data_IF_919318161205
#
_entry.id   IF_919318161205
#
_cell.length_a   1.000
_cell.length_b   1.000
_cell.length_c   1.000
_cell.angle_alpha   90.00
_cell.angle_beta   90.00
_cell.angle_gamma   90.00
#
_symmetry.space_group_name_H-M   'P 1'
#
loop_
_entity.id
_entity.type
_entity.pdbx_description
1 polymer ?
#
# COMPACT_ATOMS: atom_id res chain seq x y z
N UNK A 1 -22.33 8.92 -0.39
CA UNK A 1 -20.65 9.40 -0.96
C UNK A 1 -19.77 9.19 0.24
N UNK A 2 -18.84 9.17 0.11
CA UNK A 2 -18.35 8.94 1.37
C UNK A 2 -17.22 10.20 1.67
N UNK A 3 -17.34 11.18 2.02
CA UNK A 3 -15.86 11.87 2.24
C UNK A 3 -14.98 11.81 2.79
N UNK A 4 -13.60 10.92 2.71
CA UNK A 4 -12.52 10.97 3.02
C UNK A 4 -12.16 11.79 3.45
N UNK A 5 -11.81 11.84 5.37
CA UNK A 5 -11.59 12.95 5.98
C UNK A 5 -9.96 12.85 5.88
N UNK A 6 -8.93 13.59 5.59
CA UNK A 6 -7.66 13.59 5.53
C UNK A 6 -6.98 14.45 6.77
N UNK A 7 -6.37 13.03 7.73
CA UNK A 7 -5.47 13.82 8.43
C UNK A 7 -4.53 14.67 8.34
N UNK A 8 -4.26 15.81 8.74
CA UNK A 8 -2.87 16.77 8.46
C UNK A 8 -1.80 16.32 9.46
N UNK A 9 -0.48 15.97 9.15
CA UNK A 9 0.34 15.89 10.47
C UNK A 9 1.08 17.60 10.01
N UNK A 10 0.84 18.24 10.70
CA UNK A 10 1.49 19.78 10.87
C UNK A 10 2.70 19.59 11.54
N UNK A 11 4.48 20.57 11.04
CA UNK A 11 5.45 20.50 11.57
C UNK A 11 5.78 20.89 12.75
N UNK A 12 4.78 21.52 13.76
CA UNK A 12 5.15 21.90 14.68
C UNK A 12 4.91 20.60 15.83
N UNK A 13 5.74 21.29 17.27
CA UNK A 13 6.02 20.20 18.36
C UNK A 13 4.61 19.51 19.17
N UNK A 14 4.34 18.75 18.28
CA UNK A 14 2.69 17.84 18.58
C UNK A 14 2.94 17.14 20.00
N UNK A 15 2.46 17.44 20.90
CA UNK A 15 2.63 17.02 22.47
C UNK A 15 1.63 16.16 22.59
N UNK A 16 0.53 16.06 22.30
CA UNK A 16 -1.10 15.55 22.62
C UNK A 16 -1.73 14.99 21.02
N UNK A 17 -2.31 13.66 21.11
CA UNK A 17 -2.96 13.44 20.33
C UNK A 17 -4.65 13.38 20.68
N UNK A 18 -5.85 13.51 20.24
CA UNK A 18 -6.94 12.66 20.28
C UNK A 18 -7.17 11.61 19.52
N UNK A 19 -8.12 10.42 19.90
CA UNK A 19 -8.57 9.47 18.64
C UNK A 19 -10.15 9.60 18.99
N UNK A 20 -10.45 10.17 18.35
CA UNK A 20 -12.13 10.25 18.38
C UNK A 20 -12.81 8.81 17.14
N UNK A 21 -13.50 8.72 18.13
CA UNK A 21 -14.41 7.20 17.48
C UNK A 21 -15.57 7.53 17.31
N UNK A 22 -16.29 7.70 16.90
CA UNK A 22 -18.08 7.90 16.40
C UNK A 22 -18.62 6.51 15.93
N UNK A 23 -19.19 5.70 17.36
CA UNK A 23 -20.35 4.99 16.80
C UNK A 23 -19.62 3.28 15.67
N UNK A 24 -20.33 3.01 14.58
CA UNK A 24 -19.94 2.17 13.14
C UNK A 24 -19.29 3.32 12.22
N UNK A 25 -19.34 4.55 12.24
CA UNK A 25 -18.84 5.75 11.38
C UNK A 25 -17.06 6.17 11.38
N UNK A 26 -16.53 6.23 10.44
CA UNK A 26 -15.01 6.22 10.48
C UNK A 26 -14.26 7.21 11.37
N UNK A 27 -13.12 6.50 11.89
CA UNK A 27 -12.24 6.77 12.88
C UNK A 27 -11.60 8.16 12.72
N UNK A 28 -11.44 8.65 13.27
CA UNK A 28 -10.62 10.37 12.87
C UNK A 28 -9.93 10.56 14.30
N UNK A 29 -8.54 10.99 13.60
CA UNK A 29 -7.22 11.44 14.98
C UNK A 29 -7.26 13.23 14.37
N UNK A 30 -7.38 13.86 15.76
CA UNK A 30 -7.22 15.27 15.93
C UNK A 30 -5.81 15.90 16.93
N UNK A 31 -5.31 15.77 16.51
CA UNK A 31 -3.70 16.56 17.15
C UNK A 31 -3.94 18.13 17.46
N UNK A 32 -3.63 18.06 18.36
CA UNK A 32 -3.48 19.50 19.00
C UNK A 32 -2.28 19.74 19.84
N UNK A 33 -1.39 21.11 19.94
CA UNK A 33 -0.43 21.27 21.25
C UNK A 33 -0.11 20.64 22.62
N UNK A 34 -1.37 21.20 23.32
CA UNK A 34 -1.76 20.67 24.95
C UNK A 34 -2.91 20.00 24.92
N UNK A 35 -2.81 19.16 26.13
CA UNK A 35 -4.20 18.55 26.08
C UNK A 35 -5.44 18.96 26.45
N UNK A 36 -5.53 20.05 27.36
CA UNK A 36 -6.18 21.17 27.76
C UNK A 36 -7.07 21.62 26.84
N UNK A 37 -6.40 22.40 25.66
CA UNK A 37 -7.27 22.79 24.28
C UNK A 37 -7.98 21.56 23.72
N UNK A 38 -7.09 20.44 23.56
CA UNK A 38 -7.94 19.11 23.06
C UNK A 38 -9.01 18.69 24.08
N UNK A 39 -9.20 19.21 25.08
CA UNK A 39 -10.50 18.51 26.30
C UNK A 39 -11.64 19.77 26.04
N UNK A 40 -11.19 21.19 26.65
CA UNK A 40 -11.85 22.16 26.76
C UNK A 40 -12.51 22.80 25.25
N UNK A 41 -11.55 22.41 24.27
CA UNK A 41 -12.06 23.54 23.00
C UNK A 41 -12.24 22.12 22.08
N UNK A 42 -11.63 21.76 21.84
CA UNK A 42 -11.91 20.82 20.23
C UNK A 42 -12.84 19.73 20.49
N UNK A 43 -13.02 18.81 21.77
CA UNK A 43 -13.86 17.75 21.83
C UNK A 43 -15.19 18.46 21.86
N UNK A 44 -15.45 19.87 22.91
CA UNK A 44 -17.10 20.13 22.50
C UNK A 44 -17.40 20.53 21.03
N UNK A 45 -16.54 21.47 20.32
CA UNK A 45 -16.36 21.62 19.07
C UNK A 45 -17.31 20.45 18.00
N UNK A 46 -16.32 19.16 18.40
CA UNK A 46 -16.49 17.92 17.56
C UNK A 46 -17.68 17.23 17.88
N UNK A 47 -18.06 17.36 19.52
CA UNK A 47 -19.27 16.56 19.66
C UNK A 47 -20.48 17.74 18.92
N UNK A 48 -20.16 18.70 19.34
CA UNK A 48 -21.63 20.08 18.56
C UNK A 48 -22.17 19.44 17.01
N UNK A 49 -20.66 19.62 16.59
CA UNK A 49 -20.90 19.46 15.04
C UNK A 49 -21.08 17.86 14.80
N UNK A 50 -21.38 16.82 15.54
CA UNK A 50 -21.74 15.07 15.26
C UNK A 50 -23.01 15.54 15.95
N UNK A 51 -24.04 16.12 17.03
CA UNK A 51 -25.20 15.98 17.16
C UNK A 51 -25.94 16.67 16.58
N UNK A 52 -25.60 18.02 15.31
CA UNK A 52 -26.12 18.43 14.58
C UNK A 52 -26.59 17.56 13.57
N UNK A 53 -25.79 16.30 13.34
CA UNK A 53 -26.02 15.33 12.39
C UNK A 53 -25.99 14.01 12.97
N UNK A 54 -27.11 14.21 14.28
CA UNK A 54 -27.46 13.12 15.15
C UNK A 54 -26.57 11.88 15.15
N UNK A 55 -25.29 12.42 15.26
CA UNK A 55 -23.91 11.45 15.72
C UNK A 55 -23.08 11.88 16.88
N UNK A 56 -22.89 10.73 18.06
CA UNK A 56 -22.29 11.20 19.25
C UNK A 56 -20.82 10.46 19.17
N UNK A 57 -19.97 11.15 19.96
CA UNK A 57 -19.09 10.85 20.29
C UNK A 57 -18.84 9.15 21.21
N UNK A 58 -18.24 7.97 20.94
CA UNK A 58 -18.21 6.54 21.98
C UNK A 58 -17.17 7.40 23.23
N UNK A 59 -17.97 7.32 24.26
CA UNK A 59 -16.51 7.67 25.59
C UNK A 59 -15.84 6.52 25.61
N UNK A 60 -15.93 4.91 25.42
CA UNK A 60 -15.30 3.93 25.27
C UNK A 60 -14.03 4.00 24.41
N UNK A 61 -14.34 4.50 23.39
CA UNK A 61 -13.77 4.34 21.98
C UNK A 61 -12.34 6.23 21.83
N UNK A 62 -13.04 7.23 22.33
CA UNK A 62 -12.93 8.32 22.74
C UNK A 62 -11.41 8.36 23.45
N UNK A 63 -10.42 8.78 23.22
CA UNK A 63 -9.21 8.58 24.25
C UNK A 63 -8.24 10.27 24.16
N UNK A 64 -7.56 10.96 24.88
CA UNK A 64 -6.81 12.14 24.69
C UNK A 64 -5.63 10.69 25.14
N UNK A 65 -4.54 10.92 24.54
CA UNK A 65 -3.54 9.81 24.69
C UNK A 65 -1.94 10.87 24.06
N UNK A 66 -0.99 11.13 24.81
CA UNK A 66 0.33 11.32 24.40
C UNK A 66 0.69 10.82 23.82
N UNK A 67 1.97 11.46 22.57
CA UNK A 67 2.31 10.73 21.51
C UNK A 67 3.07 10.21 21.76
N UNK A 68 4.06 10.32 23.11
CA UNK A 68 5.39 9.20 23.03
C UNK A 68 4.87 7.95 24.29
N UNK A 69 3.67 8.43 24.70
CA UNK A 69 2.90 6.28 24.88
C UNK A 69 2.53 6.23 23.33
N UNK A 70 1.82 6.61 22.65
CA UNK A 70 1.45 6.08 20.76
C UNK A 70 0.57 5.69 21.35
N UNK A 71 -0.51 5.27 20.27
CA UNK A 71 -1.84 4.54 19.87
C UNK A 71 -1.92 4.21 18.66
N UNK A 72 -3.12 3.47 19.01
CA UNK A 72 -3.05 1.98 17.68
C UNK A 72 -4.29 2.41 16.68
N UNK A 73 -3.88 2.68 15.59
CA UNK A 73 -4.94 3.48 14.20
C UNK A 73 -5.07 2.43 13.30
N UNK A 74 -6.02 1.93 12.94
CA UNK A 74 -6.20 1.28 11.63
C UNK A 74 -5.22 0.28 11.75
N UNK A 75 -5.04 -0.55 12.73
CA UNK A 75 -4.11 -1.37 12.89
C UNK A 75 -2.06 -1.57 12.76
N UNK A 76 -2.03 0.18 12.95
CA UNK A 76 -0.84 0.71 12.89
C UNK A 76 -0.50 1.36 14.20
N UNK A 77 0.83 1.15 15.30
CA UNK A 77 0.68 1.71 16.63
C UNK A 77 1.87 3.16 15.67
N UNK A 78 0.86 4.51 15.93
CA UNK A 78 1.59 5.86 15.95
C UNK A 78 2.02 6.05 17.48
N UNK A 79 3.38 6.32 17.36
CA UNK A 79 4.13 6.54 18.77
C UNK A 79 5.72 7.54 18.16
N UNK A 80 6.04 8.41 18.94
CA UNK A 80 7.04 9.01 18.68
C UNK A 80 8.52 9.15 19.62
N UNK A 81 9.59 8.86 19.00
CA UNK A 81 10.76 8.10 19.94
C UNK A 81 11.74 8.92 19.94
N UNK A 82 12.25 9.95 21.02
CA UNK A 82 13.18 10.76 20.92
C UNK A 82 13.38 11.64 19.68
N UNK A 83 11.91 12.10 19.93
CA UNK A 83 11.66 13.27 18.63
C UNK A 83 11.62 13.29 17.24
N UNK A 84 10.90 11.44 17.22
CA UNK A 84 11.02 10.91 15.63
C UNK A 84 10.00 9.95 15.74
N UNK A 85 8.31 10.63 14.98
CA UNK A 85 7.63 9.75 14.70
C UNK A 85 7.40 8.46 14.00
N UNK A 86 7.46 7.23 14.43
CA UNK A 86 7.41 6.01 14.15
C UNK A 86 5.62 5.47 14.09
N UNK A 87 6.09 4.72 12.66
CA UNK A 87 4.53 4.02 12.55
C UNK A 87 4.97 3.05 12.03
N UNK A 88 4.52 1.89 12.92
CA UNK A 88 4.78 0.30 12.67
C UNK A 88 3.18 -0.78 12.56
N UNK A 89 3.22 -1.89 12.14
CA UNK A 89 1.75 -3.08 12.31
C UNK A 89 1.86 -2.93 13.81
N UNK A 90 0.58 -2.80 14.71
CA UNK A 90 0.58 -2.73 15.75
C UNK A 90 0.22 -4.39 16.59
N UNK A 91 0.93 -4.00 18.08
CA UNK A 91 1.01 -5.69 18.66
C UNK A 91 -0.08 -6.16 18.00
N UNK A 92 -1.53 -5.72 18.61
CA UNK A 92 -2.70 -6.76 18.18
C UNK A 92 -2.55 -7.13 16.99
N UNK A 93 -2.12 -5.77 15.71
CA UNK A 93 -2.80 -6.74 14.85
C UNK A 93 -1.73 -7.66 13.84
N UNK A 94 -0.02 -8.08 14.61
CA UNK A 94 0.34 -8.78 14.43
C UNK A 94 -0.05 -10.09 15.00
N UNK A 95 -0.35 -10.42 16.20
CA UNK A 95 -1.53 -11.12 17.01
C UNK A 95 -2.46 -11.46 16.01
N UNK A 96 -3.22 -10.85 15.79
CA UNK A 96 -4.60 -11.45 15.17
C UNK A 96 -3.92 -12.22 13.56
N UNK A 97 -2.89 -11.32 13.03
CA UNK A 97 -2.75 -12.06 11.77
C UNK A 97 -2.12 -13.50 11.75
N UNK A 98 -0.78 -13.52 13.06
CA UNK A 98 -0.55 -14.79 13.46
C UNK A 98 -1.74 -15.96 13.52
N UNK A 99 -2.46 -15.20 14.73
CA UNK A 99 -3.52 -16.09 15.00
C UNK A 99 -4.48 -16.62 13.71
N UNK A 100 -4.78 -16.09 12.79
CA UNK A 100 -5.33 -16.32 11.42
C UNK A 100 -4.54 -17.44 10.66
N UNK A 101 -3.07 -17.28 10.49
CA UNK A 101 -2.15 -18.02 9.96
C UNK A 101 -2.23 -19.61 10.81
N UNK A 102 -1.96 -19.48 11.64
CA UNK A 102 -2.13 -20.77 12.86
C UNK A 102 -3.36 -21.59 12.49
N UNK A 103 -4.47 -20.98 12.46
CA UNK A 103 -5.54 -20.90 12.72
C UNK A 103 -5.73 -22.18 10.94
N UNK A 104 -5.43 -21.53 10.13
CA UNK A 104 -5.60 -22.00 8.45
C UNK A 104 -4.36 -23.32 8.84
N UNK A 105 -3.30 -23.48 9.50
CA UNK A 105 -2.35 -24.94 9.87
C UNK A 105 -2.76 -25.59 10.03
N UNK A 106 -3.79 -25.37 11.36
CA UNK A 106 -4.16 -26.43 12.29
C UNK A 106 -5.37 -26.71 12.04
N UNK A 107 -6.38 -26.18 11.02
CA UNK A 107 -7.46 -26.43 10.17
C UNK A 107 -7.15 -27.26 9.34
N UNK A 108 -6.01 -27.55 8.75
CA UNK A 108 -5.56 -28.65 7.82
C UNK A 108 -4.28 -29.59 7.46
N UNK A 109 -4.89 -30.71 9.07
CA UNK A 109 -3.45 -31.05 9.19
C UNK A 109 -3.24 -32.38 7.95
N UNK A 110 -4.23 -32.48 7.00
CA UNK A 110 -3.70 -33.99 5.76
C UNK A 110 -3.63 -32.90 4.60
N UNK A 111 -3.54 -31.72 4.65
CA UNK A 111 -3.77 -31.03 2.85
C UNK A 111 -2.11 -31.29 2.71
N UNK A 112 -2.21 -31.62 1.32
CA UNK A 112 -0.64 -31.27 1.14
C UNK A 112 0.23 -30.20 1.16
N UNK A 113 1.69 -30.13 1.52
CA UNK A 113 2.10 -29.09 1.23
C UNK A 113 1.85 -27.77 0.58
N UNK A 114 1.47 -28.38 -1.27
CA UNK A 114 0.90 -26.83 -1.87
C UNK A 114 -0.18 -26.98 -2.09
N UNK A 115 -1.27 -27.64 -1.28
CA UNK A 115 -2.31 -26.92 -1.28
C UNK A 115 -2.18 -25.95 0.26
N UNK A 116 -1.43 -26.21 1.27
CA UNK A 116 -1.02 -25.38 2.37
C UNK A 116 -0.46 -23.95 1.80
N UNK A 117 0.42 -24.17 1.14
CA UNK A 117 1.01 -22.95 0.68
C UNK A 117 -0.10 -21.93 -0.46
N UNK A 118 -1.10 -22.19 -0.85
CA UNK A 118 -1.58 -22.37 -1.98
C UNK A 118 -2.63 -21.04 -1.13
N UNK A 119 -3.03 -21.74 0.20
CA UNK A 119 -4.11 -20.90 1.15
C UNK A 119 -3.55 -20.03 1.76
N UNK A 120 -2.01 -19.77 2.01
CA UNK A 120 -1.20 -18.98 2.98
C UNK A 120 -0.97 -17.80 2.62
N UNK A 121 -0.25 -17.93 0.91
CA UNK A 121 0.16 -16.90 0.38
C UNK A 121 -0.64 -15.54 0.26
N UNK A 122 -1.80 -16.03 -0.29
CA UNK A 122 -2.41 -14.73 -0.51
C UNK A 122 -2.92 -13.83 1.21
N UNK A 123 -2.77 -14.41 2.06
CA UNK A 123 -3.11 -14.53 3.47
C UNK A 123 -1.93 -12.96 3.91
N UNK A 124 -0.75 -13.97 3.60
CA UNK A 124 0.65 -13.53 3.93
C UNK A 124 0.66 -12.00 2.83
N UNK A 125 0.81 -12.16 1.88
CA UNK A 125 1.34 -11.26 0.67
C UNK A 125 -0.21 -9.97 1.12
N UNK A 126 -0.93 -10.14 1.58
CA UNK A 126 -2.31 -9.21 1.87
C UNK A 126 -1.47 -8.36 2.77
N UNK A 127 -1.22 -9.18 3.87
CA UNK A 127 -1.06 -9.03 4.83
C UNK A 127 0.17 -7.59 5.02
N UNK A 128 1.62 -8.39 4.52
CA UNK A 128 2.76 -8.05 3.99
C UNK A 128 2.66 -6.36 3.28
N UNK A 129 1.97 -6.64 2.00
CA UNK A 129 1.48 -5.51 1.38
C UNK A 129 0.98 -4.29 2.31
N UNK A 130 -0.10 -4.45 3.07
CA UNK A 130 -0.60 -3.44 3.58
C UNK A 130 0.51 -2.80 4.56
N UNK A 131 1.16 -3.82 5.30
CA UNK A 131 2.28 -2.76 5.93
C UNK A 131 3.59 -2.60 5.39
N UNK A 132 3.69 -2.24 3.86
CA UNK A 132 4.71 -1.95 3.54
C UNK A 132 5.41 -0.50 3.39
N UNK A 133 4.42 0.15 3.36
CA UNK A 133 4.61 1.74 3.73
C UNK A 133 4.76 2.21 5.14
N UNK A 134 4.89 1.42 6.24
CA UNK A 134 5.17 1.87 7.70
C UNK A 134 6.71 0.93 7.76
N UNK A 135 7.86 0.96 8.77
CA UNK A 135 8.80 0.25 9.80
C UNK A 135 8.22 -0.72 10.11
N UNK A 136 8.20 -1.95 9.50
CA UNK A 136 7.80 -2.91 9.60
C UNK A 136 8.87 -4.34 8.85
N UNK A 137 10.11 -3.72 8.60
CA UNK A 137 11.05 -4.66 7.70
C UNK A 137 11.21 -5.60 9.46
N UNK A 138 11.65 -5.30 10.69
CA UNK A 138 11.93 -6.34 11.68
C UNK A 138 10.61 -7.31 12.03
N UNK A 139 9.33 -6.52 11.94
CA UNK A 139 8.28 -7.33 12.31
C UNK A 139 7.77 -8.27 11.32
N UNK A 140 8.28 -8.35 10.22
CA UNK A 140 8.14 -9.41 8.88
C UNK A 140 9.18 -10.39 9.00
N UNK A 141 10.61 -10.53 9.50
CA UNK A 141 11.42 -11.07 9.98
C UNK A 141 10.96 -11.92 11.19
N UNK A 142 10.65 -11.44 12.25
CA UNK A 142 9.88 -12.45 13.46
C UNK A 142 8.75 -12.65 12.72
N UNK A 143 7.81 -12.37 12.28
CA UNK A 143 6.04 -13.01 11.62
C UNK A 143 6.82 -14.26 10.53
N UNK A 144 7.91 -14.50 9.49
CA UNK A 144 7.97 -15.41 9.02
C UNK A 144 8.92 -16.19 9.95
N UNK A 145 9.63 -16.02 10.72
CA UNK A 145 9.78 -16.99 12.21
C UNK A 145 8.62 -17.95 12.80
N UNK A 146 7.73 -17.32 13.16
CA UNK A 146 6.70 -17.64 13.91
C UNK A 146 5.78 -18.30 12.87
N UNK A 147 5.78 -18.60 11.77
CA UNK A 147 5.18 -18.96 10.46
C UNK A 147 5.52 -20.25 10.15
N UNK A 148 7.20 -20.20 9.98
CA UNK A 148 8.22 -21.11 9.80
C UNK A 148 7.83 -22.32 10.97
N UNK A 149 8.16 -21.61 12.37
CA UNK A 149 8.02 -22.46 13.33
C UNK A 149 6.44 -23.10 13.91
N UNK A 150 5.68 -22.96 13.30
CA UNK A 150 4.07 -23.05 12.95
C UNK A 150 4.05 -24.47 12.06
N UNK A 151 4.51 -24.37 10.78
CA UNK A 151 4.55 -25.37 10.05
C UNK A 151 5.78 -26.32 10.00
N UNK A 152 6.76 -25.80 11.25
CA UNK A 152 7.72 -27.20 11.24
C UNK A 152 7.12 -28.44 11.97
N UNK A 153 5.91 -27.67 13.66
CA UNK A 153 5.16 -28.37 13.89
C UNK A 153 4.24 -28.54 13.87
N UNK A 154 3.33 -28.48 12.28
CA UNK A 154 2.44 -29.23 11.64
C UNK A 154 3.28 -30.61 11.15
N UNK A 155 4.83 -30.24 10.07
CA UNK A 155 5.05 -31.09 9.59
C UNK A 155 5.44 -32.27 10.55
N UNK A 156 6.04 -32.00 11.79
CA UNK A 156 6.29 -32.71 12.90
C UNK A 156 5.11 -33.84 13.29
N UNK A 157 3.68 -32.81 13.27
CA UNK A 157 2.79 -33.93 13.88
C UNK A 157 2.21 -35.16 12.79
N UNK A 158 2.37 -34.45 11.29
CA UNK A 158 1.88 -35.42 10.29
C UNK A 158 3.08 -36.60 10.13
N UNK A 159 4.41 -36.38 10.70
CA UNK A 159 5.26 -37.53 10.52
C UNK A 159 5.67 -37.71 11.32
N UNK A 160 5.15 -38.04 12.71
CA UNK A 160 5.86 -38.33 13.84
C UNK A 160 6.60 -39.75 14.48
N UNK A 161 6.76 -40.52 13.27
CA UNK A 161 7.75 -41.40 13.10
C UNK A 161 8.51 -41.76 12.27
N UNK A 162 8.73 -40.08 11.72
CA UNK A 162 10.05 -39.43 11.23
C UNK A 162 11.21 -38.49 11.74
N UNK A 163 12.36 -38.65 11.59
CA UNK A 163 13.27 -37.99 11.81
C UNK A 163 13.07 -36.62 11.50
N UNK A 164 13.84 -35.65 12.26
CA UNK A 164 13.87 -34.12 11.62
C UNK A 164 14.58 -34.02 10.40
N UNK A 165 15.74 -34.62 10.50
CA UNK A 165 16.45 -34.66 8.89
C UNK A 165 15.52 -34.93 7.84
N UNK A 166 14.47 -36.23 7.54
CA UNK A 166 13.52 -36.41 6.79
C UNK A 166 12.65 -35.40 6.40
N UNK A 167 12.31 -35.19 7.75
CA UNK A 167 10.88 -33.74 7.76
C UNK A 167 11.78 -32.71 6.84
N UNK A 168 12.68 -32.12 7.40
CA UNK A 168 13.69 -30.56 6.67
C UNK A 168 13.51 -31.47 5.01
N UNK A 169 13.92 -32.61 4.75
CA UNK A 169 14.31 -33.06 3.48
C UNK A 169 13.39 -33.25 2.35
N UNK A 170 11.88 -33.25 2.90
CA UNK A 170 10.50 -33.67 2.21
C UNK A 170 9.64 -32.13 2.06
N UNK A 171 9.78 -31.33 3.01
CA UNK A 171 9.08 -29.50 3.18
C UNK A 171 9.76 -28.42 2.89
N UNK A 172 10.87 -28.64 3.21
CA UNK A 172 12.22 -27.65 3.42
C UNK A 172 13.12 -27.62 2.22
N UNK A 173 13.17 -26.70 1.33
CA UNK A 173 14.12 -27.09 0.80
C UNK A 173 14.60 -25.80 -0.06
N UNK A 174 16.08 -25.80 -0.98
CA UNK A 174 17.09 -24.53 -1.20
C UNK A 174 16.10 -23.83 -1.89
N UNK A 175 15.75 -22.30 -2.11
CA UNK A 175 14.83 -21.71 -3.00
C UNK A 175 15.99 -20.60 -3.31
N UNK A 176 16.63 -20.13 -4.29
CA UNK A 176 16.81 -18.52 -4.83
C UNK A 176 17.94 -18.78 -3.68
N UNK A 177 19.09 -19.25 -3.01
CA UNK A 177 20.10 -19.32 -2.24
C UNK A 177 19.21 -19.02 -0.72
N UNK A 178 18.28 -19.11 -0.28
CA UNK A 178 17.63 -19.67 0.74
C UNK A 178 17.57 -20.83 1.67
N UNK A 179 18.04 -21.10 2.36
CA UNK A 179 17.83 -22.60 2.91
C UNK A 179 16.93 -22.39 3.85
N UNK A 180 16.15 -23.41 3.96
CA UNK A 180 14.99 -24.10 5.06
C UNK A 180 13.98 -23.58 3.78
N UNK A 181 13.49 -23.29 3.15
CA UNK A 181 11.72 -22.66 2.19
C UNK A 181 11.16 -23.91 2.36
N UNK A 182 9.82 -23.38 3.44
CA UNK A 182 8.41 -24.51 3.14
C UNK A 182 8.20 -24.46 1.09
N UNK A 183 8.23 -25.46 1.11
CA UNK A 183 7.98 -25.52 -0.28
C UNK A 183 7.13 -26.78 -1.08
N UNK A 184 6.61 -27.08 -1.82
CA UNK A 184 5.67 -28.11 -2.24
C UNK A 184 5.24 -28.31 -3.82
N UNK A 185 4.48 -28.88 -3.82
CA UNK A 185 3.75 -29.31 -5.10
C UNK A 185 2.33 -28.67 -5.32
N UNK A 186 2.13 -27.98 -6.20
CA UNK A 186 0.45 -27.66 -6.17
C UNK A 186 -0.06 -27.37 -7.88
N UNK A 187 -1.05 -28.11 -8.11
CA UNK A 187 -2.01 -28.38 -9.98
C UNK A 187 -0.36 -28.69 -10.79
N UNK A 188 0.77 -29.73 -10.34
CA UNK A 188 1.80 -29.37 -11.14
C UNK A 188 2.53 -28.86 -11.31
N UNK A 189 2.91 -27.82 -10.75
CA UNK A 189 3.91 -26.72 -10.15
C UNK A 189 4.31 -26.75 -8.85
N UNK A 190 5.53 -26.59 -8.95
CA UNK A 190 6.01 -26.37 -7.69
C UNK A 190 5.82 -24.78 -7.11
N UNK A 191 5.64 -24.79 -5.85
CA UNK A 191 5.39 -23.75 -5.24
C UNK A 191 6.20 -23.62 -3.81
N UNK A 192 6.34 -22.05 -3.80
CA UNK A 192 6.84 -21.96 -2.68
C UNK A 192 6.14 -21.07 -1.62
N UNK A 193 6.79 -20.70 -0.54
CA UNK A 193 6.20 -20.02 1.09
C UNK A 193 6.29 -18.37 0.73
N UNK A 194 5.36 -17.79 0.66
CA UNK A 194 5.87 -16.55 0.10
C UNK A 194 6.72 -16.09 1.87
N UNK A 195 7.56 -15.29 1.55
CA UNK A 195 8.28 -14.78 2.47
C UNK A 195 7.73 -13.19 3.13
N UNK A 196 7.52 -12.60 4.28
CA UNK A 196 6.84 -11.14 4.48
C UNK A 196 8.05 -10.35 4.27
N UNK A 197 9.12 -10.36 4.72
CA UNK A 197 10.61 -10.02 4.69
C UNK A 197 10.75 -9.48 3.38
N UNK A 198 10.77 -10.15 2.58
CA UNK A 198 10.66 -9.90 1.08
C UNK A 198 9.20 -8.68 0.24
N UNK A 199 9.00 -8.48 1.39
CA UNK A 199 8.25 -7.43 0.58
C UNK A 199 8.76 -6.26 0.41
N UNK A 200 9.43 -5.08 -0.67
CA UNK A 200 10.08 -4.24 -0.33
C UNK A 200 9.27 -2.80 0.51
N UNK A 201 9.51 -2.27 1.40
CA UNK A 201 9.50 -1.14 2.07
C UNK A 201 9.37 -0.34 0.73
N UNK A 202 7.87 0.39 0.62
CA UNK A 202 7.69 1.87 0.06
C UNK A 202 6.77 3.04 0.78
N UNK A 203 7.63 3.61 1.09
CA UNK A 203 7.27 4.91 2.12
C UNK A 203 6.18 5.41 1.23
N UNK A 204 5.40 6.14 1.77
CA UNK A 204 4.60 7.01 1.34
C UNK A 204 5.41 9.10 1.15
N UNK A 205 5.16 9.03 -0.02
CA UNK A 205 5.40 10.72 0.07
C UNK A 205 4.99 11.62 1.22
N UNK A 206 5.35 12.10 1.89
CA UNK A 206 4.89 13.29 2.60
C UNK A 206 4.68 14.37 2.11
N UNK A 207 3.30 14.25 2.74
CA UNK A 207 2.78 15.90 2.29
C UNK A 207 3.25 17.30 3.13
N UNK A 208 3.71 18.53 2.45
CA UNK A 208 3.69 19.35 2.86
C UNK A 208 2.53 19.98 4.36
N UNK A 209 3.19 20.15 5.19
CA UNK A 209 2.28 20.21 6.05
C UNK A 209 0.68 21.35 6.07
N UNK A 210 1.53 22.50 5.11
CA UNK A 210 0.77 23.73 4.90
C UNK A 210 0.01 23.38 3.78
N UNK A 211 -0.01 21.79 3.01
CA UNK A 211 -0.65 22.14 1.70
C UNK A 211 -2.41 21.37 1.86
N UNK A 212 -3.24 22.39 1.48
CA UNK A 212 -4.32 22.25 1.28
C UNK A 212 -4.59 21.79 0.12
N UNK A 213 -5.19 19.67 -0.32
CA UNK A 213 -5.90 20.07 -1.41
C UNK A 213 -6.97 20.34 -2.30
N UNK A 214 -7.87 21.78 -1.24
CA UNK A 214 -8.82 22.90 -1.29
C UNK A 214 -8.29 23.79 -1.84
N UNK A 215 -7.47 24.40 -1.86
CA UNK A 215 -7.05 25.65 -1.88
C UNK A 215 -6.28 25.61 -3.40
N UNK A 216 -6.56 26.12 -4.14
CA UNK A 216 -5.90 26.82 -5.03
C UNK A 216 -4.91 26.98 -5.63
N UNK A 217 -3.94 27.58 -4.68
CA UNK A 217 -2.29 27.77 -4.32
C UNK A 217 -1.69 26.63 -4.12
N UNK A 218 -1.92 25.75 -3.81
CA UNK A 218 -1.79 24.12 -3.64
C UNK A 218 -2.02 23.36 -4.71
N UNK A 219 -2.19 23.58 -5.63
CA UNK A 219 -2.88 23.11 -7.07
C UNK A 219 -1.77 22.28 -8.09
N UNK A 220 -0.83 23.32 -7.99
CA UNK A 220 0.26 23.00 -8.90
C UNK A 220 1.50 21.71 -8.06
N UNK A 221 1.76 22.29 -6.59
CA UNK A 221 2.04 21.22 -5.73
C UNK A 221 1.87 19.79 -6.18
N UNK A 222 0.26 19.86 -5.68
CA UNK A 222 -0.10 18.69 -5.84
C UNK A 222 -0.60 17.97 -7.63
N UNK A 223 -0.77 18.41 -8.51
CA UNK A 223 -0.46 18.17 -9.83
C UNK A 223 1.25 17.44 -10.25
N UNK A 224 2.24 18.66 -9.45
CA UNK A 224 3.57 17.85 -9.61
C UNK A 224 3.56 16.62 -9.11
N UNK A 225 3.25 16.11 -7.04
CA UNK A 225 3.01 15.04 -6.77
C UNK A 225 2.36 14.08 -7.46
N UNK A 226 1.29 14.08 -8.33
CA UNK A 226 0.73 13.03 -9.44
C UNK A 226 1.52 12.55 -10.06
N UNK A 227 2.46 13.65 -11.28
CA UNK A 227 3.35 13.29 -11.71
C UNK A 227 4.63 12.23 -11.04
N UNK A 228 5.01 12.76 -9.72
CA UNK A 228 5.95 11.96 -9.13
C UNK A 228 5.25 10.12 -8.67
N UNK A 229 4.30 10.05 -8.33
CA UNK A 229 3.75 9.29 -7.79
C UNK A 229 3.41 7.60 -9.76
N UNK A 230 2.58 9.02 -10.61
CA UNK A 230 2.71 8.40 -11.89
C UNK A 230 4.31 8.18 -12.14
N UNK A 231 5.37 8.02 -12.22
CA UNK A 231 6.52 8.00 -12.50
C UNK A 231 6.92 7.25 -11.79
N UNK A 232 7.01 6.67 -10.59
CA UNK A 232 6.84 5.55 -9.84
C UNK A 232 6.70 4.20 -9.70
N UNK A 233 5.23 4.48 -10.47
CA UNK A 233 4.00 3.29 -10.79
C UNK A 233 4.75 3.11 -12.24
N UNK A 234 5.16 3.70 -12.69
CA UNK A 234 6.12 3.17 -14.27
C UNK A 234 7.12 2.67 -13.80
N UNK A 235 8.15 2.85 -12.82
CA UNK A 235 9.22 2.23 -12.45
C UNK A 235 9.09 0.84 -13.28
N UNK A 236 10.39 0.22 -13.20
CA UNK A 236 10.72 -1.06 -13.76
C UNK A 236 10.06 -0.93 -15.38
N UNK A 237 9.12 -0.74 -15.72
CA UNK A 237 8.48 -0.49 -17.53
C UNK A 237 8.81 0.76 -17.59
N UNK A 238 10.43 0.57 -18.21
CA UNK A 238 11.53 1.47 -19.42
C UNK A 238 10.54 2.13 -20.45
N UNK A 239 10.02 1.33 -21.31
CA UNK A 239 8.99 1.78 -22.49
C UNK A 239 8.26 2.56 -22.11
N UNK A 240 6.94 2.36 -20.88
CA UNK A 240 6.32 3.15 -20.45
C UNK A 240 6.44 4.13 -19.88
N UNK A 241 6.86 4.48 -19.29
CA UNK A 241 8.14 5.16 -18.46
C UNK A 241 8.61 6.27 -19.46
N UNK A 242 9.03 5.59 -20.28
CA UNK A 242 10.09 6.82 -21.44
C UNK A 242 8.70 7.59 -22.23
N UNK A 243 7.41 6.88 -23.18
CA UNK A 243 6.62 7.27 -23.41
C UNK A 243 5.79 8.27 -22.98
N UNK A 244 5.77 7.82 -21.05
CA UNK A 244 4.63 8.87 -20.15
C UNK A 244 5.70 10.33 -20.29
N UNK A 245 7.16 9.96 -20.33
CA UNK A 245 8.07 11.55 -20.14
C UNK A 245 7.85 12.09 -21.65
N UNK A 246 8.45 11.29 -22.80
CA UNK A 246 8.18 12.27 -24.40
C UNK A 246 6.82 12.92 -24.07
N UNK A 247 5.55 12.57 -23.93
CA UNK A 247 4.48 12.99 -23.94
C UNK A 247 3.92 14.19 -22.83
N UNK A 248 4.93 14.71 -21.91
CA UNK A 248 4.95 14.79 -20.54
C UNK A 248 3.91 14.82 -19.86
N UNK A 249 3.52 13.53 -19.55
CA UNK A 249 2.58 12.64 -18.93
C UNK A 249 1.01 13.36 -19.26
N UNK A 250 0.82 13.86 -20.67
CA UNK A 250 -0.45 14.36 -21.21
C UNK A 250 -0.85 13.55 -21.87
N UNK A 251 -2.17 13.10 -22.29
CA UNK A 251 -3.10 12.46 -22.98
C UNK A 251 -3.47 13.56 -24.23
N UNK A 252 -2.81 12.53 -26.00
CA UNK A 252 -2.93 13.70 -26.69
C UNK A 252 -4.08 14.02 -27.02
N UNK A 253 -5.36 13.51 -26.98
CA UNK A 253 -7.05 13.29 -27.42
C UNK A 253 -7.26 14.45 -26.66
N UNK A 254 -7.12 14.59 -25.36
CA UNK A 254 -7.91 14.99 -24.47
C UNK A 254 -7.16 16.09 -23.83
N UNK A 255 -6.20 16.17 -24.14
CA UNK A 255 -5.09 17.04 -23.49
C UNK A 255 -4.70 17.31 -21.73
N UNK A 256 -5.41 16.42 -21.24
CA UNK A 256 -5.34 16.16 -20.05
C UNK A 256 -4.48 15.25 -19.44
N UNK A 257 -3.96 15.41 -18.19
CA UNK A 257 -2.82 14.52 -17.74
C UNK A 257 -3.48 13.26 -16.87
N UNK A 258 -1.91 12.49 -17.69
CA UNK A 258 -2.41 11.15 -17.25
C UNK A 258 -1.72 10.87 -15.80
N UNK A 259 -2.17 9.87 -15.33
CA UNK A 259 -2.01 9.68 -13.52
C UNK A 259 -2.47 8.54 -13.42
N UNK A 260 -2.19 8.04 -11.98
CA UNK A 260 -1.86 7.02 -11.77
C UNK A 260 -3.70 6.41 -11.67
N UNK A 261 -4.61 7.98 -11.19
CA UNK A 261 -5.82 7.62 -10.80
C UNK A 261 -6.65 7.26 -12.63
N UNK A 262 -6.50 8.08 -13.31
CA UNK A 262 -6.98 8.71 -14.58
C UNK A 262 -6.77 7.12 -14.96
N UNK A 263 -5.77 6.51 -14.88
CA UNK A 263 -5.73 5.44 -15.59
C UNK A 263 -4.34 5.43 -17.37
N UNK A 264 -4.01 4.47 -17.56
CA UNK A 264 -3.57 4.86 -19.13
C UNK A 264 -3.67 3.30 -19.77
N UNK A 265 -4.02 3.50 -21.05
CA UNK A 265 -3.72 2.45 -22.56
C UNK A 265 -2.55 2.60 -22.72
N UNK A 266 -1.68 1.36 -23.61
CA UNK A 266 -0.62 1.60 -24.43
C UNK A 266 -0.86 1.47 -26.06
N UNK A 267 -1.12 2.09 -26.65
CA UNK A 267 -1.72 2.60 -27.71
C UNK A 267 -0.97 2.36 -28.91
N UNK A 268 -1.05 1.65 -29.99
CA UNK A 268 -0.17 1.44 -31.58
C UNK A 268 -0.85 2.56 -32.10
N UNK A 269 -0.40 3.95 -32.55
CA UNK A 269 -0.84 4.65 -33.66
C UNK A 269 -0.60 4.44 -35.20
N UNK A 270 -0.13 3.43 -35.45
CA UNK A 270 -0.20 2.45 -36.55
C UNK A 270 -0.77 1.04 -36.19
N UNK A 271 -1.86 0.43 -36.21
CA UNK A 271 -2.25 -0.42 -35.42
C UNK A 271 -1.75 -1.42 -36.31
N UNK A 272 -1.53 -2.79 -35.16
CA UNK A 272 -0.72 -3.77 -35.08
C UNK A 272 -0.78 -4.39 -36.87
N UNK A 273 -2.42 -4.58 -36.77
CA UNK A 273 -3.51 -5.00 -37.63
C UNK A 273 -3.00 -4.90 -39.50
N UNK A 274 -2.72 -3.36 -39.31
CA UNK A 274 -2.38 -2.42 -40.24
C UNK A 274 -0.54 -2.74 -41.04
N UNK A 275 0.28 -4.07 -40.20
CA UNK A 275 2.03 -3.85 -40.19
C UNK A 275 2.28 -2.44 -39.28
N UNK A 276 1.60 -2.29 -38.11
CA UNK A 276 2.28 -1.52 -37.32
C UNK A 276 3.25 -1.78 -36.63
N UNK A 277 4.97 -1.69 -36.48
CA UNK A 277 5.78 -1.78 -35.48
C UNK A 277 5.65 -1.93 -33.88
N UNK A 278 6.48 -2.97 -33.45
CA UNK A 278 6.11 -2.86 -32.21
C UNK A 278 7.38 -2.23 -31.40
N UNK A 279 7.59 -0.58 -31.96
CA UNK A 279 8.29 0.20 -31.45
C UNK A 279 8.05 1.53 -30.89
N UNK A 280 8.84 1.95 -29.73
CA UNK A 280 8.33 3.07 -29.21
C UNK A 280 8.07 4.42 -29.67
N UNK A 281 8.60 4.71 -31.26
CA UNK A 281 7.76 5.36 -32.14
C UNK A 281 6.39 5.14 -32.92
N UNK A 282 5.96 3.99 -32.70
CA UNK A 282 4.63 3.76 -32.85
C UNK A 282 3.56 3.75 -31.66
N UNK A 283 4.31 4.08 -30.72
CA UNK A 283 3.42 3.47 -29.54
C UNK A 283 3.16 5.13 -28.13
N UNK A 284 1.80 5.53 -28.03
CA UNK A 284 1.53 6.72 -26.98
C UNK A 284 0.58 5.84 -25.94
N UNK A 285 0.49 6.33 -25.06
CA UNK A 285 -0.06 6.60 -23.46
C UNK A 285 -1.43 7.22 -23.69
N UNK A 286 -2.74 6.84 -23.84
CA UNK A 286 -3.93 7.49 -23.58
C UNK A 286 -4.70 6.87 -22.35
N UNK A 287 -5.62 8.03 -21.80
CA UNK A 287 -6.53 7.61 -21.07
C UNK A 287 -7.32 6.19 -21.85
N UNK A 288 -8.34 5.50 -20.73
CA UNK A 288 -8.90 4.56 -21.14
C UNK A 288 -10.24 4.54 -22.11
N UNK A 289 -10.41 5.60 -21.82
CA UNK A 289 -11.55 6.51 -22.13
C UNK A 289 -11.62 6.89 -23.62
N UNK A 290 -10.34 7.51 -23.62
CA UNK A 290 -10.09 8.49 -24.93
C UNK A 290 -9.33 6.91 -25.97
N UNK A 291 -8.65 6.18 -25.43
CA UNK A 291 -8.62 5.24 -26.56
C UNK A 291 -9.65 4.37 -26.95
N UNK A 292 -10.51 4.13 -25.94
CA UNK A 292 -12.31 3.33 -27.12
C UNK A 292 -12.51 4.45 -27.87
N UNK A 293 -12.54 5.88 -27.74
CA UNK A 293 -12.82 6.91 -28.38
C UNK A 293 -12.21 6.51 -29.61
N UNK A 294 -10.62 6.74 -29.84
CA UNK A 294 -9.66 6.47 -30.42
C UNK A 294 -10.34 5.17 -31.71
N UNK A 295 -10.76 4.28 -30.85
CA UNK A 295 -11.18 2.44 -31.95
C UNK A 295 -12.27 2.96 -32.30
N UNK A 296 -13.14 3.31 -32.22
CA UNK A 296 -14.64 3.43 -32.07
C UNK A 296 -14.94 5.03 -33.13
N UNK A 297 -14.24 5.49 -32.90
CA UNK A 297 -14.30 6.96 -33.99
C UNK A 297 -13.24 6.62 -35.35
N UNK A 298 -12.65 5.72 -35.21
CA UNK A 298 -10.85 5.78 -36.30
C UNK A 298 -10.55 6.91 -36.27
N UNK A 299 -10.14 7.72 -34.97
CA UNK A 299 -9.18 9.10 -35.03
C UNK A 299 -7.67 8.58 -35.27
N UNK A 300 -7.35 9.36 -35.90
CA UNK A 300 -5.44 9.43 -35.70
C UNK A 300 -5.21 9.86 -35.42
N UNK A 301 -4.03 9.29 -34.22
CA UNK A 301 -3.30 10.23 -33.35
C UNK A 301 -2.00 10.31 -33.27
N UNK A 302 -1.84 11.59 -33.28
CA UNK A 302 -0.24 12.31 -33.55
C UNK A 302 0.36 11.92 -32.84
N UNK A 303 2.07 11.63 -32.61
CA UNK A 303 2.89 11.16 -31.39
C UNK A 303 3.38 13.02 -31.29
N UNK A 304 3.05 13.36 -29.54
CA UNK A 304 3.49 14.67 -29.35
C UNK A 304 4.99 14.66 -29.69
N UNK A 305 5.29 15.66 -30.06
CA UNK A 305 6.74 15.60 -30.29
C UNK A 305 7.18 15.98 -28.45
N UNK A 306 8.35 15.48 -28.06
CA UNK A 306 9.02 15.94 -27.39
C UNK A 306 9.12 17.37 -27.10
N UNK A 307 9.25 17.94 -25.49
CA UNK A 307 9.20 19.16 -25.30
C UNK A 307 10.84 19.35 -25.66
N UNK A 308 11.13 19.92 -26.65
CA UNK A 308 13.36 20.76 -26.40
C UNK A 308 12.97 20.98 -25.61
N UNK A 309 14.18 20.54 -25.23
CA UNK A 309 15.19 21.15 -24.24
C UNK A 309 15.31 22.33 -24.15
N UNK A 310 14.41 23.21 -24.06
CA UNK A 310 14.42 24.47 -24.00
C UNK A 310 15.19 25.59 -22.90
N UNK A 311 16.13 25.79 -22.82
CA UNK A 311 16.49 26.70 -22.40
C UNK A 311 16.93 26.68 -20.63
N UNK A 312 18.12 26.10 -20.03
CA UNK A 312 18.50 26.47 -18.91
C UNK A 312 18.18 27.69 -18.84
N UNK A 313 17.48 27.99 -17.60
CA UNK A 313 17.81 29.38 -17.28
C UNK A 313 19.13 29.95 -16.73
N UNK A 314 19.65 30.94 -16.55
CA UNK A 314 20.73 31.09 -15.92
C UNK A 314 20.39 32.02 -14.46
#
# INVERSE_FOLDING_TARGET
>A
MMRKFHVRFGGGSLETQVRLCAGDLPYFIITGVTRELLEQEIRPLVEAFLSERGLSLSPEKTRIVHIEEGFDFLGQNVRKYQGKIIIKPSKKSVKRFLKKVRTIIKSNPTVTAGRLIFMLNPVIRGWAQYYRHVVSSKIFQDVDHQIHQALWRWAKRRHHNKGKRWIKDKYFHQVEGRKWVFSGEYDGKPVTLFAAHKMPIKRHIGIRSAANPFDPEWEIYFEKRLGVKMAQNLQGRRQLLYLWREQNGICPICKQKITKLTGWHNHHIVWRSKGGPDKAENRVLLHPNCHRLVHSQGIYVEKPRPASQGAKEA
#
